data_IF_291414646485
#
_entry.id   IF_291414646485
#
_cell.length_a   1.000
_cell.length_b   1.000
_cell.length_c   1.000
_cell.angle_alpha   90.00
_cell.angle_beta   90.00
_cell.angle_gamma   90.00
#
_symmetry.space_group_name_H-M   'P 1'
#
loop_
_entity.id
_entity.type
_entity.pdbx_description
1 polymer ?
#
# COMPACT_ATOMS: atom_id res chain seq x y z
N UNK A 1 -23.52 -0.94 11.83
CA UNK A 1 -22.57 -1.54 11.69
C UNK A 1 -22.22 -2.86 12.47
N UNK A 2 -22.04 -4.03 12.32
CA UNK A 2 -21.53 -5.52 13.09
C UNK A 2 -20.62 -5.16 13.54
N UNK A 3 -20.03 -5.86 14.99
CA UNK A 3 -18.65 -5.81 15.72
C UNK A 3 -17.52 -6.19 14.34
N UNK A 4 -17.96 -7.54 13.27
CA UNK A 4 -16.87 -8.21 12.52
C UNK A 4 -17.03 -7.05 11.37
N UNK A 5 -17.59 -6.13 10.93
CA UNK A 5 -17.38 -4.97 10.33
C UNK A 5 -16.25 -3.89 10.85
N UNK A 6 -16.69 -3.32 11.60
CA UNK A 6 -15.55 -2.70 12.21
C UNK A 6 -14.38 -3.26 12.82
N UNK A 7 -14.15 -4.61 13.17
CA UNK A 7 -12.99 -5.22 12.72
C UNK A 7 -12.45 -5.42 11.67
N UNK A 8 -13.30 -5.55 10.72
CA UNK A 8 -12.36 -5.77 8.99
C UNK A 8 -12.12 -4.75 8.39
N UNK A 9 -13.02 -3.19 9.06
CA UNK A 9 -12.09 -1.78 8.59
C UNK A 9 -11.49 -1.65 9.74
N UNK A 10 -10.87 -1.71 10.51
CA UNK A 10 -9.25 -2.17 10.88
C UNK A 10 -8.30 -2.72 10.50
N UNK A 11 -8.57 -3.60 9.80
CA UNK A 11 -7.85 -4.87 9.80
C UNK A 11 -7.27 -4.18 7.91
N UNK A 12 -8.45 -3.37 7.75
CA UNK A 12 -8.17 -2.85 5.78
C UNK A 12 -7.35 -1.56 6.04
N UNK A 13 -7.30 -0.75 6.90
CA UNK A 13 -6.87 0.19 7.52
C UNK A 13 -5.63 0.21 7.58
N UNK A 14 -5.51 -0.59 8.54
CA UNK A 14 -4.00 -1.26 9.03
C UNK A 14 -2.97 -1.76 7.27
N UNK A 15 -3.94 -2.14 7.00
CA UNK A 15 -3.12 -2.93 5.47
C UNK A 15 -2.89 -1.70 4.83
N UNK A 16 -3.82 -0.63 4.39
CA UNK A 16 -3.73 0.28 3.68
C UNK A 16 -2.03 1.05 4.51
N UNK A 17 -1.70 1.18 5.70
CA UNK A 17 -0.83 1.72 5.93
C UNK A 17 0.49 1.26 5.83
N UNK A 18 0.44 -0.22 5.95
CA UNK A 18 1.85 -1.09 5.38
C UNK A 18 2.03 -0.85 3.87
N UNK A 19 1.01 -1.09 3.37
CA UNK A 19 1.16 -0.97 1.94
C UNK A 19 1.76 0.61 1.34
N UNK A 20 1.59 1.81 2.17
CA UNK A 20 2.14 3.48 1.89
C UNK A 20 3.73 3.36 2.69
N UNK A 21 3.55 2.66 3.27
CA UNK A 21 5.11 1.88 4.18
C UNK A 21 6.09 1.40 3.38
N UNK A 22 5.22 0.45 3.04
CA UNK A 22 6.30 -0.46 1.55
C UNK A 22 6.99 0.46 -0.19
N UNK A 23 5.73 1.37 -0.09
CA UNK A 23 6.05 2.30 -1.31
C UNK A 23 7.31 3.41 -0.40
N UNK A 24 7.24 3.78 0.51
CA UNK A 24 8.24 4.55 0.43
C UNK A 24 9.57 4.10 0.97
N UNK A 25 9.75 2.69 1.55
CA UNK A 25 10.60 2.06 1.77
C UNK A 25 11.86 1.75 0.42
N UNK A 26 10.75 1.10 -0.45
CA UNK A 26 11.48 1.05 -1.98
C UNK A 26 11.87 2.30 -2.41
N UNK A 27 11.09 3.27 -2.77
CA UNK A 27 11.59 4.79 -3.01
C UNK A 27 12.82 5.15 -2.23
N UNK A 28 13.06 4.80 -1.18
CA UNK A 28 13.73 5.08 -0.08
C UNK A 28 15.62 4.35 -1.06
N UNK A 29 15.17 3.32 -1.05
CA UNK A 29 16.09 2.59 -1.64
C UNK A 29 16.65 2.25 -3.07
N UNK A 30 16.01 2.83 -3.81
CA UNK A 30 16.07 3.18 -5.66
C UNK A 30 17.28 3.95 -5.65
N UNK A 31 17.83 5.14 -4.96
CA UNK A 31 18.90 5.67 -5.30
C UNK A 31 20.21 5.18 -5.16
N UNK A 32 19.94 4.06 -4.23
CA UNK A 32 21.19 3.14 -3.60
C UNK A 32 21.78 2.43 -4.75
N UNK A 33 20.28 1.87 -5.70
CA UNK A 33 20.85 0.83 -6.47
C UNK A 33 21.51 1.53 -7.76
N UNK A 34 22.68 0.68 -8.38
CA UNK A 34 23.40 0.74 -9.69
C UNK A 34 22.58 0.10 -10.72
N UNK A 35 22.38 -1.00 -10.46
CA UNK A 35 21.74 -1.59 -12.18
C UNK A 35 20.30 -0.81 -12.64
N UNK A 36 20.28 -0.29 -13.56
CA UNK A 36 19.06 0.26 -14.41
C UNK A 36 17.62 -0.58 -14.55
N UNK A 37 17.84 -2.02 -14.64
CA UNK A 37 16.56 -2.59 -14.56
C UNK A 37 16.13 -3.17 -13.20
N UNK A 38 17.31 -3.51 -12.26
CA UNK A 38 16.51 -3.31 -10.71
C UNK A 38 16.04 -2.14 -10.41
N UNK A 39 16.87 -1.18 -10.52
CA UNK A 39 15.82 0.32 -10.28
C UNK A 39 14.43 0.56 -10.55
N UNK A 40 14.09 0.19 -12.43
CA UNK A 40 12.90 0.17 -12.63
C UNK A 40 11.61 -0.57 -12.26
N UNK A 41 12.17 -2.01 -12.11
CA UNK A 41 11.34 -3.11 -11.15
C UNK A 41 11.48 -2.47 -9.82
N UNK A 42 11.97 -1.78 -8.97
CA UNK A 42 11.79 -1.27 -7.61
C UNK A 42 10.71 -0.02 -7.71
N UNK A 43 10.52 0.39 -8.74
CA UNK A 43 9.92 1.96 -9.05
C UNK A 43 8.79 1.48 -9.58
N UNK A 44 8.36 0.26 -10.24
CA UNK A 44 7.09 -0.81 -10.63
C UNK A 44 6.39 -0.84 -9.49
N UNK A 45 7.05 -1.99 -8.48
CA UNK A 45 6.89 -1.81 -7.20
C UNK A 45 6.62 -0.94 -5.97
N UNK A 46 7.39 0.11 -6.41
CA UNK A 46 6.54 1.12 -5.27
C UNK A 46 5.23 1.70 -5.69
N UNK A 47 5.17 1.83 -7.04
CA UNK A 47 3.75 2.15 -7.87
C UNK A 47 2.60 1.07 -7.79
N UNK A 48 2.99 -0.30 -7.55
CA UNK A 48 2.02 -1.02 -7.07
C UNK A 48 1.26 -0.95 -6.04
N UNK A 49 2.15 -0.86 -4.86
CA UNK A 49 1.49 -0.44 -4.03
C UNK A 49 0.97 0.51 -2.77
N UNK A 50 1.55 1.80 -3.66
CA UNK A 50 0.60 3.28 -3.60
C UNK A 50 -0.78 2.32 -4.57
N UNK A 51 -1.03 1.72 -5.56
CA UNK A 51 -2.39 1.29 -6.07
C UNK A 51 -2.99 0.37 -5.02
N UNK A 52 -2.34 -0.58 -4.18
CA UNK A 52 -2.76 -1.19 -3.26
C UNK A 52 -3.60 -0.30 -2.36
N UNK A 53 -2.81 0.50 -1.69
CA UNK A 53 -3.07 1.69 -0.49
C UNK A 53 -4.68 1.95 -0.87
N UNK A 54 -4.35 2.38 -2.50
CA UNK A 54 -5.68 2.81 -2.75
C UNK A 54 -7.03 2.01 -2.99
N UNK A 55 -6.80 0.69 -3.47
CA UNK A 55 -8.14 -0.39 -3.95
C UNK A 55 -8.20 -0.43 -1.84
N UNK A 56 -7.15 -0.09 -0.68
CA UNK A 56 -7.51 -0.65 0.82
C UNK A 56 -8.72 0.62 1.07
N UNK A 57 -8.16 1.67 0.64
CA UNK A 57 -8.82 3.34 1.07
C UNK A 57 -10.24 2.49 0.70
N UNK A 58 -10.66 2.52 -0.79
CA UNK A 58 -11.72 2.11 -1.42
C UNK A 58 -12.65 1.30 -0.94
N UNK A 59 -12.31 0.08 -0.20
CA UNK A 59 -12.93 -1.42 0.65
C UNK A 59 -13.27 -0.15 1.87
N UNK A 60 -12.50 0.43 2.91
CA UNK A 60 -12.83 0.98 3.53
C UNK A 60 -13.88 1.78 3.47
N UNK A 61 -13.82 2.77 2.58
CA UNK A 61 -15.15 3.58 2.01
C UNK A 61 -16.63 2.53 1.97
N UNK A 62 -16.58 2.06 0.81
CA UNK A 62 -17.56 0.66 0.87
C UNK A 62 -18.05 0.52 1.58
N UNK A 63 -17.27 -0.46 3.16
CA UNK A 63 -17.84 -0.32 3.96
C UNK A 63 -18.30 0.34 4.98
N UNK A 64 -17.97 1.33 5.09
CA UNK A 64 -18.69 2.68 5.91
C UNK A 64 -19.66 3.28 4.96
N UNK A 65 -20.20 2.80 4.08
CA UNK A 65 -21.20 3.81 3.56
C UNK A 65 -22.41 3.45 3.75
#
# INVERSE_FOLDING_TARGET
MTEKVEKLIREIEELKLLEEEAAKLYRSIIPSISDLGDKKILEDIAQDEVRHARMAQAVVDILKS
#
